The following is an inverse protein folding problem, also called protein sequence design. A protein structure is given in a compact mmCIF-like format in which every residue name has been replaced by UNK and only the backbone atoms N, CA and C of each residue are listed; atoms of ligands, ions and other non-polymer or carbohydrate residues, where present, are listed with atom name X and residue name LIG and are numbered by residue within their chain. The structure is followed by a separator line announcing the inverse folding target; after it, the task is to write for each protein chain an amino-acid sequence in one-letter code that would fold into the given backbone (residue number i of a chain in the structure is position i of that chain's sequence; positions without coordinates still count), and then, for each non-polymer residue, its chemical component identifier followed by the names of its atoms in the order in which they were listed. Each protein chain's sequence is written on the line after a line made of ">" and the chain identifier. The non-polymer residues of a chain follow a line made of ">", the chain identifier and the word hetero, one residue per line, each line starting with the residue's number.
data_IF_288865659339
#
_entry.id   IF_288865659339
#
_cell.length_a   1.000
_cell.length_b   1.000
_cell.length_c   1.000
_cell.angle_alpha   90.00
_cell.angle_beta   90.00
_cell.angle_gamma   90.00
#
_symmetry.space_group_name_H-M   'P 1'
#
loop_
_entity.id
_entity.type
_entity.pdbx_description
1 polymer ?
#
# COMPACT_ATOMS: atom_id res chain seq x y z
N UNK A 1 -22.77 24.78 -6.46
CA UNK A 1 -22.19 24.80 -7.85
C UNK A 1 -21.87 23.09 -7.49
N UNK A 2 -22.52 22.32 -8.55
CA UNK A 2 -22.19 20.94 -8.51
C UNK A 2 -20.82 20.44 -9.75
N UNK A 3 -19.55 20.05 -9.17
CA UNK A 3 -18.24 20.14 -10.22
C UNK A 3 -19.04 18.96 -11.31
N UNK A 4 -18.68 18.89 -12.20
CA UNK A 4 -18.93 17.95 -13.65
C UNK A 4 -18.05 16.28 -13.06
N UNK A 5 -17.08 16.68 -12.28
CA UNK A 5 -16.51 15.77 -11.20
C UNK A 5 -17.47 14.65 -10.46
N UNK A 6 -18.27 15.58 -9.80
CA UNK A 6 -19.51 14.83 -8.82
C UNK A 6 -20.07 13.95 -9.39
N UNK A 7 -20.53 14.10 -10.47
CA UNK A 7 -21.24 12.82 -11.01
C UNK A 7 -20.27 11.83 -12.06
N UNK A 8 -19.38 12.21 -11.79
CA UNK A 8 -18.67 11.04 -12.89
C UNK A 8 -18.61 9.47 -12.14
N UNK A 9 -18.78 8.46 -13.05
CA UNK A 9 -18.26 7.36 -12.05
C UNK A 9 -17.37 6.68 -12.07
N UNK A 10 -16.79 6.35 -11.69
CA UNK A 10 -15.14 5.36 -12.09
C UNK A 10 -15.76 4.05 -11.88
N UNK A 11 -15.84 3.62 -13.44
CA UNK A 11 -16.14 2.08 -14.05
C UNK A 11 -15.09 1.04 -13.10
N UNK A 12 -13.99 1.75 -12.82
CA UNK A 12 -13.02 0.33 -12.57
C UNK A 12 -12.70 0.04 -11.15
N UNK A 13 -13.82 0.53 -10.13
CA UNK A 13 -14.32 0.53 -8.88
C UNK A 13 -15.65 0.34 -8.35
N UNK A 14 -15.49 -0.72 -7.96
CA UNK A 14 -17.12 -0.79 -7.41
C UNK A 14 -17.39 -0.89 -5.83
N UNK A 15 -16.38 0.28 -5.27
CA UNK A 15 -16.53 0.80 -4.20
C UNK A 15 -17.02 1.71 -4.04
N UNK A 16 -18.36 1.84 -2.85
CA UNK A 16 -19.23 2.88 -2.58
C UNK A 16 -18.42 4.57 -1.74
N UNK A 17 -17.62 4.66 -2.34
CA UNK A 17 -16.34 5.74 -1.91
C UNK A 17 -16.92 7.32 -1.89
N UNK A 18 -18.13 7.00 -2.43
CA UNK A 18 -19.35 8.19 -2.23
C UNK A 18 -20.32 8.60 -0.99
N UNK A 19 -20.30 7.40 -0.12
CA UNK A 19 -20.83 7.36 0.27
C UNK A 19 -20.27 6.91 1.72
N UNK A 20 -19.33 5.97 1.73
CA UNK A 20 -18.36 5.75 3.25
C UNK A 20 -17.14 6.31 2.06
N UNK A 21 -16.37 7.13 2.93
CA UNK A 21 -15.25 7.07 2.36
C UNK A 21 -14.09 6.85 3.14
N UNK A 22 -12.90 5.95 2.73
CA UNK A 22 -11.71 5.68 3.43
C UNK A 22 -10.83 6.91 3.79
N UNK A 23 -10.28 7.29 5.00
CA UNK A 23 -9.60 8.13 5.38
C UNK A 23 -7.99 7.78 6.00
N UNK A 24 -7.88 6.37 6.38
CA UNK A 24 -6.46 6.05 6.98
C UNK A 24 -6.94 4.40 6.46
N UNK A 25 -5.67 3.80 5.96
CA UNK A 25 -5.79 2.31 5.93
C UNK A 25 -4.51 2.09 6.96
N UNK A 26 -4.72 1.61 7.90
CA UNK A 26 -3.29 0.70 8.91
C UNK A 26 -3.21 -0.68 8.66
N UNK A 27 -1.97 -1.11 8.02
CA UNK A 27 -1.43 -2.49 7.38
C UNK A 27 -0.76 -3.00 8.38
N UNK A 28 -1.16 -4.36 8.37
CA UNK A 28 -0.16 -5.27 9.35
C UNK A 28 -0.15 -6.52 8.26
N UNK A 29 1.05 -6.48 8.01
CA UNK A 29 1.75 -7.78 6.91
C UNK A 29 2.98 -8.49 7.54
N UNK A 30 2.55 -9.95 7.31
CA UNK A 30 3.50 -10.90 7.40
C UNK A 30 3.89 -11.76 5.93
N UNK A 31 5.05 -10.98 5.18
CA UNK A 31 5.66 -11.76 4.13
C UNK A 31 6.38 -13.32 4.28
N UNK A 32 6.26 -14.03 4.07
CA UNK A 32 6.28 -15.18 3.75
C UNK A 32 6.77 -15.51 2.11
N UNK A 33 8.27 -16.12 2.05
CA UNK A 33 8.88 -16.46 0.76
C UNK A 33 8.37 -17.62 0.11
N UNK A 34 8.63 -18.50 1.01
CA UNK A 34 8.41 -20.13 0.94
C UNK A 34 7.18 -20.50 0.31
N UNK A 35 5.62 -19.90 1.30
CA UNK A 35 4.62 -20.08 0.44
C UNK A 35 4.19 -18.75 -0.36
N UNK A 36 5.35 -18.02 -0.22
CA UNK A 36 4.73 -17.04 -1.74
C UNK A 36 3.67 -16.39 -1.78
N UNK A 37 3.35 -15.89 -0.30
CA UNK A 37 2.37 -15.22 0.67
C UNK A 37 2.21 -14.29 1.57
N UNK A 38 1.41 -13.28 1.74
CA UNK A 38 1.19 -12.56 2.53
C UNK A 38 0.56 -12.93 3.58
N UNK A 39 0.46 -12.80 4.54
CA UNK A 39 -0.69 -12.89 6.09
C UNK A 39 -0.94 -10.86 6.15
N UNK A 40 -1.99 -10.49 5.59
CA UNK A 40 -2.49 -9.47 6.12
C UNK A 40 -3.97 -9.34 7.07
N UNK A 41 -3.56 -8.34 7.98
CA UNK A 41 -5.04 -7.59 8.29
C UNK A 41 -4.47 -6.41 8.04
N UNK A 42 -5.85 -5.53 7.83
CA UNK A 42 -6.05 -4.47 7.58
C UNK A 42 -7.10 -3.39 8.23
N UNK A 43 -6.95 -2.40 9.14
CA UNK A 43 -7.76 -1.24 10.03
C UNK A 43 -8.00 -0.47 8.91
N UNK A 44 -9.20 -0.25 8.30
CA UNK A 44 -9.68 0.62 7.25
C UNK A 44 -10.60 1.79 8.09
N UNK A 45 -10.06 2.78 8.06
CA UNK A 45 -11.07 3.85 9.06
C UNK A 45 -11.91 4.70 8.25
N UNK A 46 -12.97 4.99 7.79
CA UNK A 46 -13.78 5.04 7.39
C UNK A 46 -14.53 6.85 7.89
N UNK A 47 -15.21 7.42 7.01
CA UNK A 47 -16.03 8.51 6.93
C UNK A 47 -17.28 8.45 7.11
N UNK A 48 -18.52 8.07 6.90
CA UNK A 48 -19.55 7.96 6.50
C UNK A 48 -19.98 9.27 6.04
N UNK A 49 -19.90 9.65 5.01
CA UNK A 49 -20.83 10.95 3.67
C UNK A 49 -22.08 10.45 3.38
N UNK A 50 -22.76 10.18 3.61
CA UNK A 50 -24.07 9.49 3.43
C UNK A 50 -24.98 7.82 3.73
N UNK A 51 -25.55 8.35 4.48
CA UNK A 51 -26.38 7.28 5.40
C UNK A 51 -26.24 5.84 4.41
N UNK A 52 -25.43 4.69 5.05
CA UNK A 52 -25.31 3.48 4.89
C UNK A 52 -25.57 2.22 5.44
N UNK A 53 -25.80 1.37 5.35
CA UNK A 53 -25.81 -0.10 5.81
C UNK A 53 -24.89 -1.08 5.36
N UNK A 54 -23.89 -0.61 4.47
CA UNK A 54 -23.11 -1.65 3.53
C UNK A 54 -21.79 -0.50 3.70
N UNK A 55 -20.38 -1.36 3.52
CA UNK A 55 -19.02 -1.12 3.11
C UNK A 55 -19.27 -1.66 1.63
N UNK A 56 -18.57 -1.20 0.28
CA UNK A 56 -18.29 -1.87 -0.48
C UNK A 56 -16.66 -1.74 -0.72
N UNK A 57 -15.65 -2.64 -0.46
CA UNK A 57 -14.16 -2.30 -1.11
C UNK A 57 -14.16 -3.44 -2.29
N UNK A 58 -13.17 -2.90 -3.18
CA UNK A 58 -12.15 -3.51 -4.22
C UNK A 58 -11.18 -4.26 -3.41
N UNK A 59 -11.54 -6.02 -4.27
CA UNK A 59 -10.92 -6.99 -3.75
C UNK A 59 -10.35 -7.64 -4.97
N UNK A 60 -9.45 -8.86 -5.50
CA UNK A 60 -8.87 -9.62 -6.58
C UNK A 60 -9.33 -10.99 -5.69
N UNK A 61 -9.37 -12.00 -7.10
CA UNK A 61 -9.43 -13.22 -6.72
C UNK A 61 -8.30 -13.65 -5.87
N UNK A 62 -7.04 -13.41 -6.35
CA UNK A 62 -5.72 -13.85 -5.64
C UNK A 62 -5.93 -13.69 -4.20
N UNK A 63 -6.84 -12.74 -3.86
CA UNK A 63 -7.32 -12.38 -2.09
C UNK A 63 -8.05 -12.76 -1.41
N UNK A 64 -7.39 -13.60 -0.51
CA UNK A 64 -8.88 -14.50 0.42
C UNK A 64 -9.09 -13.64 1.65
N UNK A 65 -10.12 -12.84 1.58
CA UNK A 65 -10.75 -12.83 3.07
C UNK A 65 -10.78 -13.72 4.32
N UNK A 66 -10.61 -13.32 4.69
CA UNK A 66 -10.82 -14.32 6.21
C UNK A 66 -12.19 -13.95 7.03
N UNK A 67 -11.39 -12.77 7.74
CA UNK A 67 -12.50 -11.91 8.76
C UNK A 67 -13.03 -10.87 8.21
N UNK A 68 -14.22 -9.91 8.68
CA UNK A 68 -14.09 -8.67 8.79
C UNK A 68 -14.93 -8.40 10.13
N UNK A 69 -14.51 -7.63 10.91
CA UNK A 69 -14.95 -6.93 11.87
C UNK A 69 -15.08 -5.51 12.09
N UNK A 70 -16.29 -5.16 12.83
CA UNK A 70 -16.48 -3.75 13.18
C UNK A 70 -15.71 -3.51 14.55
N UNK A 71 -14.89 -2.26 14.52
CA UNK A 71 -13.67 -1.83 15.41
C UNK A 71 -14.65 -0.93 16.02
N UNK A 72 -14.86 -0.90 17.29
CA UNK A 72 -15.30 0.11 18.56
C UNK A 72 -14.07 0.40 19.70
N UNK A 73 -13.16 1.05 19.31
CA UNK A 73 -11.33 1.05 20.13
C UNK A 73 -11.59 -0.35 20.49
N UNK A 74 -11.16 -1.42 21.55
CA UNK A 74 -10.76 -2.53 21.75
C UNK A 74 -11.59 -3.66 21.50
N UNK A 75 -12.80 -3.10 21.21
CA UNK A 75 -13.67 -4.32 21.16
C UNK A 75 -13.72 -4.81 19.61
N UNK A 76 -14.09 -6.04 18.94
CA UNK A 76 -14.36 -6.04 17.61
C UNK A 76 -15.33 -7.49 17.71
N UNK A 77 -16.20 -6.83 17.13
CA UNK A 77 -17.75 -7.68 16.57
C UNK A 77 -17.55 -7.72 14.73
N UNK A 78 -17.67 -9.67 14.75
CA UNK A 78 -17.88 -10.25 13.30
C UNK A 78 -18.82 -9.93 12.51
N UNK A 79 -18.87 -9.37 11.52
CA UNK A 79 -19.52 -8.51 10.38
C UNK A 79 -19.67 -9.84 9.54
N UNK A 80 -20.89 -9.74 8.70
CA UNK A 80 -21.24 -10.58 7.63
C UNK A 80 -20.78 -10.02 6.36
N UNK A 81 -19.99 -10.83 5.68
CA UNK A 81 -19.25 -9.98 4.30
C UNK A 81 -20.36 -11.57 3.29
N UNK A 82 -19.69 -10.80 1.83
CA UNK A 82 -19.39 -11.86 0.92
C UNK A 82 -19.03 -11.00 -0.19
N UNK A 83 -18.72 -11.94 -1.42
CA UNK A 83 -17.82 -11.71 -2.59
C UNK A 83 -18.42 -11.77 -3.20
N UNK A 84 -19.00 -10.90 -4.17
CA UNK A 84 -19.66 -10.87 -5.46
C UNK A 84 -18.62 -10.36 -6.43
N UNK A 85 -18.64 -10.93 -7.68
CA UNK A 85 -18.22 -10.74 -9.23
C UNK A 85 -18.76 -9.52 -9.42
N UNK A 86 -17.47 -8.47 -9.88
CA UNK A 86 -17.39 -6.90 -10.32
C UNK A 86 -17.34 -7.02 -12.08
N UNK A 87 -16.23 -7.44 -12.43
CA UNK A 87 -15.25 -6.52 -13.36
C UNK A 87 -14.37 -8.08 -13.91
N UNK A 88 -13.70 -7.49 -15.01
CA UNK A 88 -12.19 -7.74 -15.50
C UNK A 88 -11.31 -6.98 -14.34
N UNK A 89 -11.28 -6.40 -13.62
CA UNK A 89 -10.17 -5.83 -12.75
C UNK A 89 -10.98 -6.47 -11.65
N UNK A 90 -11.56 -7.32 -11.21
CA UNK A 90 -11.73 -7.81 -9.68
C UNK A 90 -13.20 -8.46 -9.14
N UNK A 91 -13.18 -8.24 -8.14
CA UNK A 91 -14.49 -8.58 -7.15
C UNK A 91 -14.64 -7.96 -5.98
N UNK A 92 -16.00 -7.37 -5.72
CA UNK A 92 -16.61 -6.97 -4.67
C UNK A 92 -16.44 -7.43 -3.29
N UNK A 93 -15.68 -6.73 -2.95
CA UNK A 93 -16.12 -6.92 -0.97
C UNK A 93 -17.21 -6.40 -0.01
N UNK A 94 -18.24 -6.68 -0.43
CA UNK A 94 -19.63 -6.28 0.35
C UNK A 94 -19.73 -6.53 2.01
N UNK A 95 -19.13 -5.20 2.73
CA UNK A 95 -19.74 -5.89 4.02
C UNK A 95 -20.76 -5.21 4.48
N UNK A 96 -21.91 -6.03 5.48
CA UNK A 96 -23.05 -5.72 6.02
C UNK A 96 -22.96 -5.02 7.54
N UNK A 97 -23.04 -3.92 7.84
CA UNK A 97 -23.22 -2.75 8.90
C UNK A 97 -23.85 -3.51 9.98
N UNK A 98 -24.17 -3.59 10.91
CA UNK A 98 -24.36 -4.64 11.80
C UNK A 98 -25.89 -3.46 12.48
N UNK A 99 -25.67 -1.89 12.29
CA UNK A 99 -26.43 -0.72 12.58
C UNK A 99 -26.26 0.30 11.12
N UNK A 100 -27.24 1.33 10.63
CA UNK A 100 -26.52 1.67 9.72
C UNK A 100 -25.95 3.11 10.24
N UNK A 101 -24.55 3.64 9.63
CA UNK A 101 -23.98 4.55 9.92
C UNK A 101 -24.31 5.75 9.49
N UNK A 102 -24.75 6.77 10.12
CA UNK A 102 -25.07 7.94 10.03
C UNK A 102 -24.32 9.06 9.73
N UNK A 103 -24.53 9.88 8.40
CA UNK A 103 -23.45 10.68 8.06
C UNK A 103 -22.95 11.63 9.19
N UNK A 104 -22.10 11.93 8.77
CA UNK A 104 -20.70 12.06 9.42
C UNK A 104 -20.33 11.32 10.88
N UNK A 105 -20.72 10.14 10.66
CA UNK A 105 -20.22 8.91 11.26
C UNK A 105 -18.59 8.60 11.09
N UNK A 106 -18.23 8.27 11.95
CA UNK A 106 -16.55 7.66 11.72
C UNK A 106 -16.29 6.27 12.34
N UNK A 107 -16.06 5.10 11.81
CA UNK A 107 -16.23 3.67 11.88
C UNK A 107 -14.40 3.33 11.74
N UNK A 108 -14.13 2.44 12.48
CA UNK A 108 -13.13 1.21 11.81
C UNK A 108 -13.36 -0.01 11.18
N UNK A 109 -12.95 -0.75 10.29
CA UNK A 109 -13.28 -2.01 9.89
C UNK A 109 -11.80 -2.68 10.28
N UNK A 110 -11.86 -3.80 11.19
CA UNK A 110 -10.68 -5.10 11.13
C UNK A 110 -10.79 -6.02 9.53
N UNK A 111 -9.68 -5.89 9.09
CA UNK A 111 -10.58 -7.14 8.38
C UNK A 111 -8.67 -7.79 7.82
N UNK A 112 -9.18 -9.31 7.93
CA UNK A 112 -7.85 -10.40 8.11
C UNK A 112 -8.21 -11.16 6.86
N UNK A 113 -7.14 -11.07 5.88
CA UNK A 113 -6.60 -11.97 4.66
C UNK A 113 -5.39 -12.68 4.32
N UNK A 114 -5.10 -13.39 3.36
CA UNK A 114 -4.30 -13.49 2.91
C UNK A 114 -4.35 -13.42 1.25
N UNK A 115 -3.05 -13.10 0.53
CA UNK A 115 -2.86 -12.85 -0.41
C UNK A 115 -1.53 -13.21 -0.96
N UNK A 116 -1.42 -14.17 -2.55
CA UNK A 116 -0.22 -14.54 -3.03
C UNK A 116 -0.06 -13.41 -4.48
N UNK A 117 0.88 -14.38 -5.34
CA UNK A 117 0.69 -13.51 -6.74
C UNK A 117 -0.80 -13.37 -7.07
N UNK A 118 -0.40 -12.11 -7.72
CA UNK A 118 -1.46 -11.62 -8.33
C UNK A 118 -0.75 -10.41 -8.92
N UNK A 119 -2.26 -9.45 -9.86
CA UNK A 119 -2.29 -8.82 -11.14
C UNK A 119 -1.00 -7.51 -10.35
N UNK A 120 -0.96 -7.19 -9.07
CA UNK A 120 -0.21 -6.42 -8.53
C UNK A 120 0.53 -6.36 -7.47
N UNK A 121 0.98 -8.12 -7.59
CA UNK A 121 1.59 -8.47 -6.09
C UNK A 121 2.73 -9.56 -7.13
N UNK A 122 4.10 -9.38 -7.14
CA UNK A 122 4.57 -9.81 -7.87
C UNK A 122 6.09 -11.00 -7.14
N UNK A 123 6.28 -11.86 -7.03
CA UNK A 123 7.28 -12.49 -6.60
C UNK A 123 8.00 -13.22 -7.55
N UNK A 124 9.56 -12.99 -7.29
CA UNK A 124 10.45 -13.05 -7.70
C UNK A 124 11.70 -14.28 -7.09
N UNK A 125 12.02 -15.48 -7.87
CA UNK A 125 12.25 -16.44 -7.47
C UNK A 125 13.78 -16.00 -7.71
N UNK A 126 14.88 -16.20 -7.11
CA UNK A 126 16.41 -16.23 -6.77
C UNK A 126 16.96 -15.50 -7.93
N UNK A 127 16.89 -16.24 -9.15
CA UNK A 127 17.73 -16.58 -10.08
C UNK A 127 17.06 -15.60 -11.33
N UNK A 128 15.84 -14.82 -10.75
CA UNK A 128 15.23 -13.83 -11.53
C UNK A 128 15.57 -12.06 -11.09
N UNK A 129 16.14 -12.35 -9.67
CA UNK A 129 16.90 -10.90 -9.01
C UNK A 129 17.92 -10.69 -9.62
N UNK A 130 19.01 -9.77 -9.12
CA UNK A 130 20.46 -9.42 -9.74
C UNK A 130 21.26 -10.01 -8.99
N UNK A 131 20.81 -10.24 -7.95
CA UNK A 131 22.33 -10.91 -7.01
C UNK A 131 22.20 -12.34 -6.79
N UNK A 132 20.93 -13.04 -7.65
CA UNK A 132 20.72 -14.50 -7.93
C UNK A 132 21.07 -14.86 -6.61
N UNK A 133 20.63 -14.67 -5.56
CA UNK A 133 21.12 -15.34 -3.98
C UNK A 133 19.63 -15.49 -3.04
N UNK A 134 18.62 -14.58 -3.25
CA UNK A 134 17.43 -14.29 -1.88
C UNK A 134 16.63 -13.99 -3.23
N UNK A 135 15.20 -14.67 -2.98
CA UNK A 135 14.08 -14.02 -3.56
C UNK A 135 13.97 -12.16 -3.43
N UNK A 136 12.93 -12.12 -4.10
CA UNK A 136 12.40 -10.52 -3.82
C UNK A 136 10.74 -10.42 -4.43
N UNK A 137 10.11 -9.52 -3.72
CA UNK A 137 8.87 -9.59 -3.83
C UNK A 137 8.75 -7.96 -3.88
N UNK A 138 7.78 -7.85 -4.83
CA UNK A 138 7.16 -6.22 -4.95
C UNK A 138 5.95 -5.96 -5.27
N UNK A 139 5.10 -5.01 -5.24
CA UNK A 139 4.11 -4.33 -5.07
C UNK A 139 3.86 -3.63 -6.64
N UNK A 140 2.59 -3.79 -7.40
CA UNK A 140 2.60 -2.58 -8.91
C UNK A 140 1.51 -2.09 -8.52
N UNK A 141 0.46 -1.11 -8.21
CA UNK A 141 -0.55 -1.04 -7.71
C UNK A 141 -1.51 -0.53 -8.90
N UNK A 142 -0.56 0.54 -9.75
CA UNK A 142 -1.28 1.29 -10.87
C UNK A 142 -1.81 0.34 -12.28
N UNK A 143 -2.89 0.56 -12.94
CA UNK A 143 -3.83 1.02 -12.03
C UNK A 143 -4.87 1.22 -10.88
N UNK A 144 -5.12 -0.43 -11.53
CA UNK A 144 -6.00 -0.80 -10.30
C UNK A 144 -6.01 -1.71 -9.48
N UNK A 145 -4.50 -2.23 -9.06
CA UNK A 145 -4.43 -3.48 -9.01
C UNK A 145 -4.00 -3.54 -7.45
N UNK A 146 -3.50 -2.64 -6.28
CA UNK A 146 -3.54 -2.75 -5.14
C UNK A 146 -4.86 -3.41 -4.59
N UNK A 147 -6.12 -3.67 -5.03
CA UNK A 147 -7.12 -4.68 -4.44
C UNK A 147 -6.91 -6.31 -5.11
N UNK A 148 -5.59 -6.57 -5.43
CA UNK A 148 -4.89 -7.26 -5.54
C UNK A 148 -3.98 -7.44 -3.71
N UNK A 149 -3.49 -6.48 -3.46
CA UNK A 149 -2.43 -6.59 -2.62
C UNK A 149 -3.35 -6.48 -0.78
N UNK A 150 -4.07 -5.65 -1.07
CA UNK A 150 -4.74 -5.33 0.50
C UNK A 150 -6.76 -4.82 -0.14
N UNK A 151 -7.84 -5.44 1.00
CA UNK A 151 -9.19 -4.89 0.88
C UNK A 151 -9.24 -3.47 0.84
N UNK A 152 -9.47 -2.44 -0.55
CA UNK A 152 -9.39 -0.89 -0.29
C UNK A 152 -10.19 -0.43 -1.47
N UNK A 153 -10.94 0.86 -1.45
CA UNK A 153 -11.24 1.25 -2.31
C UNK A 153 -10.23 1.99 -3.28
N UNK A 154 -10.27 1.16 -4.13
CA UNK A 154 -9.00 1.28 -5.66
C UNK A 154 -9.29 2.11 -6.23
N UNK A 155 -9.60 3.47 -6.73
CA UNK A 155 -9.80 4.51 -7.29
C UNK A 155 -9.18 5.67 -6.93
N UNK A 156 -8.86 6.26 -7.82
CA UNK A 156 -8.35 8.04 -8.23
C UNK A 156 -9.46 8.45 -7.16
N UNK A 157 -10.50 9.03 -7.48
CA UNK A 157 -10.98 9.71 -6.89
C UNK A 157 -11.30 10.34 -5.15
N UNK A 158 -10.41 9.16 -4.49
CA UNK A 158 -10.24 9.47 -3.34
C UNK A 158 -9.15 9.47 -2.70
N UNK A 159 -8.50 10.21 -1.61
CA UNK A 159 -7.06 9.96 -0.94
C UNK A 159 -7.26 9.30 0.40
N UNK A 160 -6.50 8.81 0.86
CA UNK A 160 -6.13 8.52 2.10
C UNK A 160 -4.85 8.36 2.47
N UNK A 161 -4.53 8.59 4.21
CA UNK A 161 -3.09 8.51 4.89
C UNK A 161 -2.85 6.69 4.94
N UNK A 162 -1.89 6.49 5.17
CA UNK A 162 -1.73 5.13 5.32
C UNK A 162 -0.45 4.71 6.56
N UNK A 163 -0.37 3.63 7.28
CA UNK A 163 0.93 3.35 7.92
C UNK A 163 0.60 2.06 8.10
N UNK A 164 1.83 1.26 8.12
CA UNK A 164 2.06 -0.15 8.21
C UNK A 164 3.03 -0.68 8.80
N UNK A 165 2.51 -1.67 10.02
CA UNK A 165 3.60 -2.84 10.63
C UNK A 165 4.25 -3.89 9.17
N UNK A 166 4.89 -4.34 8.52
CA UNK A 166 5.66 -5.17 7.95
C UNK A 166 6.99 -6.05 8.54
N UNK A 167 6.44 -7.31 8.71
CA UNK A 167 7.16 -8.32 9.44
C UNK A 167 7.61 -9.28 7.87
N UNK A 168 9.19 -8.83 7.65
CA UNK A 168 9.79 -9.73 7.03
C UNK A 168 10.99 -10.56 7.44
N UNK A 169 11.63 -11.48 6.65
CA UNK A 169 12.28 -13.12 7.65
C UNK A 169 13.59 -12.14 7.46
N UNK A 170 14.31 -12.50 8.39
CA UNK A 170 15.89 -12.31 8.82
C UNK A 170 16.67 -12.14 7.38
N UNK A 171 17.47 -10.73 7.37
CA UNK A 171 18.26 -10.88 6.15
C UNK A 171 17.10 -10.02 4.93
N UNK A 172 16.20 -9.92 5.00
CA UNK A 172 15.34 -9.09 3.98
C UNK A 172 15.29 -7.47 4.56
N UNK A 173 15.22 -6.48 3.80
CA UNK A 173 14.72 -5.50 4.19
C UNK A 173 13.44 -5.17 3.20
N UNK A 174 11.97 -4.70 3.98
CA UNK A 174 11.09 -3.60 3.85
C UNK A 174 11.53 -2.43 3.23
N UNK A 175 11.17 -2.07 2.01
CA UNK A 175 10.42 -0.68 1.85
C UNK A 175 9.23 -0.57 1.27
N UNK A 176 8.83 0.40 1.69
CA UNK A 176 7.49 0.88 1.47
C UNK A 176 7.44 3.05 0.92
N UNK A 177 6.40 2.73 0.14
CA UNK A 177 5.84 4.23 -0.55
C UNK A 177 6.17 5.15 0.49
N UNK A 178 7.23 5.13 1.69
CA UNK A 178 7.36 6.47 2.47
C UNK A 178 8.82 6.20 3.18
N UNK A 179 9.27 6.95 3.48
CA UNK A 179 10.86 7.41 4.30
C UNK A 179 10.44 7.18 5.98
N UNK A 180 9.48 7.80 6.54
CA UNK A 180 8.93 7.97 8.05
C UNK A 180 8.81 5.93 8.07
N UNK A 181 10.31 5.79 8.48
CA UNK A 181 10.55 4.38 9.04
C UNK A 181 11.00 4.45 10.43
N UNK A 182 10.55 3.45 11.11
CA UNK A 182 11.32 3.23 12.60
C UNK A 182 11.17 1.41 12.40
N UNK A 183 12.42 0.93 12.88
CA UNK A 183 12.83 -0.12 13.07
C UNK A 183 12.31 -1.21 13.72
N UNK A 184 12.51 -2.64 14.02
CA UNK A 184 12.04 -3.12 14.66
C UNK A 184 12.23 -3.12 16.02
N UNK A 185 11.49 -3.28 17.15
CA UNK A 185 11.55 -3.20 18.74
C UNK A 185 10.96 -1.92 18.64
N UNK A 186 10.35 -0.92 18.44
CA UNK A 186 9.90 0.35 17.98
C UNK A 186 8.29 0.19 18.44
N UNK A 187 7.33 0.07 17.32
CA UNK A 187 5.91 0.47 17.24
C UNK A 187 5.50 -1.38 17.08
N UNK A 188 4.88 -1.96 18.03
CA UNK A 188 4.45 -3.27 17.96
C UNK A 188 3.04 -3.36 16.77
N UNK A 189 3.08 -4.54 16.28
CA UNK A 189 1.93 -4.70 15.45
C UNK A 189 0.45 -4.88 15.97
N UNK A 190 -0.50 -5.44 15.05
CA UNK A 190 -1.90 -5.62 15.80
C UNK A 190 -2.15 -6.88 16.99
N UNK A 191 -1.01 -7.85 16.52
CA UNK A 191 -0.89 -8.87 17.60
C UNK A 191 0.13 -8.70 18.97
N UNK A 192 0.68 -7.29 19.03
CA UNK A 192 1.65 -6.73 20.10
C UNK A 192 3.26 -8.01 20.10
N UNK A 193 3.87 -8.03 18.62
CA UNK A 193 4.91 -8.54 18.31
C UNK A 193 5.31 -6.92 17.90
N UNK A 194 6.50 -6.82 18.29
CA UNK A 194 7.60 -5.63 17.70
C UNK A 194 9.02 -5.98 16.86
N UNK A 195 8.70 -7.49 15.82
CA UNK A 195 9.87 -7.78 15.46
C UNK A 195 9.49 -7.71 13.42
N UNK A 196 8.34 -6.47 13.90
CA UNK A 196 8.25 -5.45 12.34
C UNK A 196 8.95 -4.03 11.92
N UNK A 197 9.38 -3.96 10.94
CA UNK A 197 9.12 -2.81 10.28
C UNK A 197 8.28 -1.97 10.34
N UNK A 198 8.22 -0.28 11.20
CA UNK A 198 6.92 0.14 10.83
C UNK A 198 6.98 1.43 9.98
N UNK A 199 5.97 1.63 9.21
CA UNK A 199 5.90 2.96 8.19
C UNK A 199 5.10 3.77 8.70
N UNK A 200 4.98 4.97 8.02
CA UNK A 200 3.97 6.06 8.30
C UNK A 200 4.13 7.04 7.03
N UNK A 201 3.14 7.31 6.15
CA UNK A 201 2.41 8.21 5.20
C UNK A 201 1.31 9.37 5.86
N UNK A 202 1.90 9.95 6.38
CA UNK A 202 0.91 11.31 7.22
C UNK A 202 -0.06 12.43 5.42
N UNK A 203 0.57 11.96 4.47
CA UNK A 203 0.31 12.24 3.20
C UNK A 203 -1.46 11.84 3.07
N UNK A 204 -2.35 12.39 1.91
CA UNK A 204 -3.17 11.56 1.77
C UNK A 204 -2.94 11.59 0.60
N UNK A 205 -3.11 9.85 -0.28
CA UNK A 205 -2.37 9.50 -1.55
C UNK A 205 -3.44 8.55 -2.15
N UNK A 206 -3.74 8.51 -3.27
CA UNK A 206 -4.48 7.31 -3.87
C UNK A 206 -4.30 5.86 -3.70
N UNK A 207 -5.41 5.36 -3.32
CA UNK A 207 -5.14 3.92 -3.15
C UNK A 207 -3.63 3.23 -3.56
N UNK A 208 -3.84 3.36 -5.14
CA UNK A 208 -2.62 2.75 -6.02
C UNK A 208 -1.14 3.43 -5.63
N UNK A 209 -0.78 4.17 -5.23
CA UNK A 209 0.34 4.73 -4.40
C UNK A 209 1.00 3.73 -3.47
N UNK A 210 0.09 2.93 -2.40
CA UNK A 210 0.68 2.15 -1.77
C UNK A 210 0.81 1.12 -2.46
N UNK A 211 2.88 1.16 -1.95
CA UNK A 211 3.81 0.58 -2.37
C UNK A 211 4.36 -0.31 -1.54
N UNK A 212 5.27 -1.80 -2.06
CA UNK A 212 5.61 -2.41 -0.74
C UNK A 212 6.80 -3.54 -1.39
N UNK A 213 7.89 -3.27 -1.35
CA UNK A 213 8.99 -4.30 -1.77
C UNK A 213 9.91 -4.80 -0.71
N UNK A 214 10.17 -6.18 -1.21
CA UNK A 214 10.91 -6.64 0.26
C UNK A 214 11.85 -7.99 -0.60
N UNK A 215 13.39 -7.25 -0.37
CA UNK A 215 14.42 -8.15 -0.78
C UNK A 215 15.40 -7.97 0.02
N UNK A 216 16.68 -7.93 -0.67
CA UNK A 216 18.17 -7.80 -0.36
C UNK A 216 18.46 -6.66 -0.65
N UNK A 217 17.79 -5.64 0.28
CA UNK A 217 17.95 -4.02 -0.41
C UNK A 217 18.83 -3.42 0.86
N UNK A 218 19.72 -3.09 -0.14
CA UNK A 218 20.30 -1.92 0.89
C UNK A 218 20.39 -0.29 -0.10
N UNK A 219 20.58 0.92 1.18
CA UNK A 219 20.52 1.80 0.44
C UNK A 219 21.63 3.04 0.73
N UNK A 220 22.05 3.75 -0.58
CA UNK A 220 22.79 4.96 0.09
C UNK A 220 22.74 5.91 -0.21
N UNK A 221 23.09 7.35 0.03
CA UNK A 221 22.60 8.95 0.30
C UNK A 221 23.04 9.21 -1.27
N UNK A 222 22.39 9.69 -1.86
CA UNK A 222 22.70 10.23 -3.37
C UNK A 222 22.70 11.84 -3.03
N UNK A 223 21.81 12.41 -2.28
CA UNK A 223 21.78 14.04 -2.35
C UNK A 223 21.23 14.46 -0.58
N UNK A 224 21.10 15.57 -0.33
CA UNK A 224 20.50 15.96 0.75
C UNK A 224 19.30 15.23 1.56
N UNK A 225 18.56 15.01 0.44
CA UNK A 225 16.77 14.41 1.04
C UNK A 225 16.51 13.04 -0.07
N UNK A 226 17.56 12.67 -0.37
CA UNK A 226 17.40 11.41 -1.39
C UNK A 226 18.52 10.69 -1.09
N UNK A 227 17.90 8.94 -0.99
CA UNK A 227 18.57 7.65 -0.66
C UNK A 227 18.18 7.05 -2.20
N UNK A 228 19.19 6.26 -2.39
CA UNK A 228 18.69 5.12 -4.11
C UNK A 228 18.62 3.70 -2.67
N UNK A 229 18.05 2.95 -3.25
CA UNK A 229 17.36 1.53 -2.43
C UNK A 229 17.61 0.42 -3.88
N UNK A 230 18.30 -0.51 -3.58
CA UNK A 230 18.51 -1.71 -4.16
C UNK A 230 19.63 -2.67 -3.86
N UNK A 231 19.68 -3.89 -4.73
CA UNK A 231 20.66 -5.06 -4.46
C UNK A 231 21.67 -4.48 -4.64
N UNK A 232 22.84 -5.63 -3.60
CA UNK A 232 24.11 -4.86 -3.02
C UNK A 232 24.78 -4.69 -4.01
N UNK A 233 24.81 -5.73 -5.53
CA UNK A 233 25.85 -6.00 -6.32
C UNK A 233 25.49 -4.66 -7.41
N UNK A 234 24.70 -4.22 -6.97
CA UNK A 234 24.14 -2.72 -8.32
C UNK A 234 24.30 -1.73 -7.65
N UNK A 235 24.38 -1.43 -6.05
CA UNK A 235 24.56 -0.58 -5.06
C UNK A 235 25.29 0.89 -5.59
N UNK A 236 26.74 0.41 -5.98
CA UNK A 236 27.21 1.77 -5.86
C UNK A 236 27.22 1.82 -7.62
N UNK A 237 26.64 1.40 -8.30
CA UNK A 237 26.64 1.97 -9.74
C UNK A 237 25.40 2.43 -9.90
N UNK A 238 24.43 2.24 -9.00
CA UNK A 238 22.98 2.89 -9.24
C UNK A 238 23.38 4.44 -8.25
N UNK A 239 24.22 4.58 -7.04
CA UNK A 239 24.60 5.74 -6.08
C UNK A 239 25.49 6.50 -7.06
N UNK A 240 26.43 6.12 -7.69
CA UNK A 240 26.85 6.98 -9.24
C UNK A 240 26.22 7.84 -9.84
N UNK A 241 24.93 6.98 -10.42
CA UNK A 241 24.43 7.56 -11.65
C UNK A 241 23.57 8.57 -10.93
N UNK A 242 22.95 8.54 -9.56
CA UNK A 242 22.21 9.35 -9.36
C UNK A 242 22.86 10.24 -8.41
N UNK A 243 24.04 10.31 -7.86
CA UNK A 243 24.41 11.60 -6.77
C UNK A 243 24.60 12.71 -7.48
N UNK A 244 23.80 13.23 -6.25
CA UNK A 244 23.76 14.92 -6.71
C UNK A 244 22.29 15.00 -8.11
N UNK A 245 22.59 14.31 -9.02
CA UNK A 245 21.67 14.75 -10.20
C UNK A 245 20.12 15.03 -9.54
N UNK A 246 20.07 13.71 -8.62
CA UNK A 246 18.06 13.90 -8.30
C UNK A 246 18.10 15.24 -7.21
N UNK A 247 19.01 16.01 -6.57
CA UNK A 247 18.35 16.97 -5.69
C UNK A 247 18.42 18.34 -7.00
N UNK A 248 19.06 18.54 -7.93
CA UNK A 248 19.27 19.09 -9.18
C UNK A 248 17.96 19.57 -9.95
N UNK A 249 17.29 18.31 -10.08
CA UNK A 249 16.12 17.83 -10.48
C UNK A 249 14.93 18.40 -9.69
N UNK A 250 15.08 17.88 -8.17
CA UNK A 250 14.05 18.45 -7.18
C UNK A 250 13.91 20.12 -7.42
N UNK A 251 15.25 20.62 -7.08
CA UNK A 251 15.08 22.02 -6.72
C UNK A 251 14.74 23.17 -8.13
N UNK A 252 15.21 22.04 -9.66
CA UNK A 252 14.81 22.74 -10.95
C UNK A 252 12.97 23.01 -10.64
N UNK A 253 12.46 21.75 -10.34
CA UNK A 253 10.63 21.50 -9.93
C UNK A 253 10.61 22.38 -9.18
N UNK A 254 10.91 21.98 -7.70
CA UNK A 254 10.56 23.29 -7.28
C UNK A 254 10.92 24.68 -7.44
N UNK A 255 11.96 25.26 -8.25
CA UNK A 255 11.57 26.86 -8.71
C UNK A 255 10.41 26.77 -10.10
N UNK A 256 9.98 25.57 -10.75
CA UNK A 256 9.05 25.65 -11.48
C UNK A 256 7.70 25.55 -11.53
N UNK A 257 7.74 24.81 -9.91
CA UNK A 257 6.32 24.37 -9.49
C UNK A 257 5.89 24.58 -8.15
N UNK A 258 7.01 25.53 -7.25
CA UNK A 258 6.63 25.38 -6.26
C UNK A 258 7.24 23.88 -4.99
N UNK A 259 7.26 24.27 -3.91
CA UNK A 259 7.82 23.58 -3.01
C UNK A 259 7.54 22.19 -2.86
N UNK A 260 8.51 21.12 -2.70
CA UNK A 260 8.36 19.49 -3.00
C UNK A 260 7.73 19.19 -1.61
N UNK A 261 6.62 18.55 -0.97
CA UNK A 261 6.11 18.69 -0.28
C UNK A 261 5.97 17.41 0.47
N UNK A 262 6.85 16.30 -0.16
CA UNK A 262 7.04 15.12 0.72
C UNK A 262 8.02 14.88 1.28
N UNK A 263 9.25 15.72 1.63
CA UNK A 263 10.00 15.92 2.54
C UNK A 263 11.07 15.19 1.97
N UNK A 264 11.12 13.76 1.50
CA UNK A 264 12.18 12.89 0.78
C UNK A 264 11.24 12.65 -0.30
N UNK A 265 13.09 12.38 -1.52
CA UNK A 265 12.77 11.50 -2.63
C UNK A 265 13.64 10.71 -2.62
N UNK A 266 13.25 9.12 -2.45
CA UNK A 266 14.46 7.69 -2.50
C UNK A 266 13.69 7.47 -3.58
N UNK A 267 14.66 6.84 -4.42
CA UNK A 267 14.65 5.96 -5.42
C UNK A 267 15.08 4.23 -5.29
N UNK A 268 14.27 3.29 -5.65
CA UNK A 268 14.26 2.17 -5.85
C UNK A 268 14.39 1.61 -6.90
N UNK A 269 15.63 1.26 -7.34
CA UNK A 269 16.11 0.49 -8.50
C UNK A 269 15.67 -0.97 -8.48
N UNK A 270 14.45 -1.10 -9.18
CA UNK A 270 13.97 -2.47 -9.31
C UNK A 270 15.13 -3.84 -9.92
N UNK A 271 14.95 -5.14 -9.78
CA UNK A 271 15.34 -6.16 -10.39
C UNK A 271 15.12 -5.65 -12.20
N UNK A 272 15.85 -6.26 -12.97
CA UNK A 272 15.99 -6.21 -14.84
C UNK A 272 14.55 -6.96 -15.05
N UNK A 273 13.71 -7.52 -14.06
CA UNK A 273 11.99 -8.53 -14.34
C UNK A 273 11.05 -7.12 -14.38
N UNK A 274 11.73 -5.90 -13.84
CA UNK A 274 10.90 -4.81 -13.59
C UNK A 274 9.94 -4.14 -14.89
N UNK A 275 8.52 -4.71 -15.35
CA UNK A 275 7.81 -4.56 -16.74
C UNK A 275 8.12 -3.11 -17.30
N UNK A 276 8.55 -1.54 -16.13
CA UNK A 276 8.57 -0.58 -16.78
C UNK A 276 10.04 -0.10 -16.46
N UNK A 277 10.10 1.30 -16.94
CA UNK A 277 11.33 1.91 -17.10
C UNK A 277 11.17 3.13 -15.89
N UNK A 278 10.01 2.86 -14.89
CA UNK A 278 10.02 3.60 -13.59
C UNK A 278 8.30 3.56 -13.22
N UNK A 279 8.21 3.93 -11.75
CA UNK A 279 6.59 4.28 -11.24
C UNK A 279 6.62 5.11 -9.74
N UNK A 280 6.22 6.00 -10.32
CA UNK A 280 6.24 6.89 -9.30
C UNK A 280 5.29 6.76 -8.29
N UNK A 281 6.38 6.53 -6.79
CA UNK A 281 5.82 5.93 -5.76
C UNK A 281 6.79 7.06 -4.65
N UNK A 282 6.01 7.82 -3.89
CA UNK A 282 6.53 8.01 -3.02
C UNK A 282 7.80 7.72 -1.73
N UNK A 283 9.14 7.04 -2.58
CA UNK A 283 9.82 6.05 -1.63
C UNK A 283 10.66 7.35 -0.78
#
# INVERSE_FOLDING_TARGET
>A
MTLFSDSATDVASVSNFREVVVTHYHLDLDVNFDRKEITGAVKVDFKCCKDSGIVQLDIHETLTVKTVQLSDGDKKTDLQFEKKPFSGYGSELQVKLNTNVKTGDTFSLFITYVTGDGPGVVWLDPEQTAGKTKPYFYTQGQAVLNRSFFPCQDTPAIKSTYSANVKVPDGFTAVMSTSQRKEPGTVPNMSGETDNVYFNLPFAIPAYLVALAVGDLQSAKIGPRSRVWTEPCVLEKARAEFDGVVEDFIQTGEKLFGTYVWETYDILVMPPSFPFGGWRTHV
#
